data_IF_462188078818
#
_entry.id   IF_462188078818
#
_cell.length_a   1.000
_cell.length_b   1.000
_cell.length_c   1.000
_cell.angle_alpha   90.00
_cell.angle_beta   90.00
_cell.angle_gamma   90.00
#
_symmetry.space_group_name_H-M   'P 1'
#
loop_
_entity.id
_entity.type
_entity.pdbx_description
1 polymer ?
#
# COMPACT_ATOMS: atom_id res chain seq x y z
N UNK A 1 -75.19 -47.25 77.06
CA UNK A 1 -75.72 -47.48 78.53
C UNK A 1 -74.53 -47.07 79.42
N UNK A 2 -74.28 -46.18 80.48
CA UNK A 2 -73.12 -46.44 81.61
C UNK A 2 -71.57 -46.69 81.19
N UNK A 3 -70.94 -46.17 81.37
CA UNK A 3 -69.36 -45.88 81.90
C UNK A 3 -69.59 -46.63 82.95
N UNK A 4 -68.64 -46.89 83.88
CA UNK A 4 -68.15 -45.63 85.17
C UNK A 4 -66.29 -46.04 84.74
N UNK A 5 -65.19 -44.90 84.75
CA UNK A 5 -64.88 -43.79 85.76
C UNK A 5 -64.75 -44.10 87.29
N UNK A 6 -63.98 -43.81 87.92
CA UNK A 6 -63.15 -43.52 89.42
C UNK A 6 -61.63 -43.78 89.15
N UNK A 7 -60.90 -42.72 88.80
CA UNK A 7 -60.38 -41.21 89.32
C UNK A 7 -59.86 -42.28 90.84
N UNK A 8 -58.48 -41.86 91.31
CA UNK A 8 -57.56 -41.24 92.44
C UNK A 8 -56.49 -41.80 92.34
N UNK A 9 -55.38 -40.62 91.91
CA UNK A 9 -54.49 -39.39 93.06
C UNK A 9 -53.68 -40.03 93.66
N UNK A 10 -52.66 -39.14 93.59
CA UNK A 10 -51.41 -38.97 94.73
C UNK A 10 -50.21 -40.30 94.77
N UNK A 11 -49.30 -40.33 94.74
CA UNK A 11 -48.04 -39.37 95.02
C UNK A 11 -47.15 -40.27 94.45
N UNK A 12 -45.73 -39.57 94.35
CA UNK A 12 -44.77 -39.64 93.81
C UNK A 12 -43.70 -38.33 93.09
N UNK A 13 -43.00 -37.64 94.29
CA UNK A 13 -42.01 -36.38 93.69
C UNK A 13 -40.64 -36.82 93.20
N UNK A 14 -40.06 -36.51 92.22
CA UNK A 14 -38.25 -35.88 92.05
C UNK A 14 -37.51 -36.21 91.05
N UNK A 15 -37.58 -34.92 90.44
CA UNK A 15 -36.42 -34.56 89.80
C UNK A 15 -35.87 -35.73 88.93
N UNK A 16 -36.58 -35.33 87.13
CA UNK A 16 -35.32 -35.22 85.73
C UNK A 16 -35.06 -34.13 85.63
N UNK A 17 -34.73 -32.83 86.09
CA UNK A 17 -34.40 -31.36 85.83
C UNK A 17 -32.56 -31.53 85.44
N UNK A 18 -32.49 -32.90 84.03
CA UNK A 18 -31.22 -32.76 83.54
C UNK A 18 -30.91 -33.02 82.08
N UNK A 19 -31.96 -32.55 81.95
CA UNK A 19 -31.98 -32.20 79.85
C UNK A 19 -30.31 -31.57 79.75
N UNK A 20 -30.23 -31.02 80.71
CA UNK A 20 -29.19 -29.78 80.36
C UNK A 20 -27.78 -29.91 79.94
N UNK A 21 -27.32 -31.01 80.34
CA UNK A 21 -25.82 -31.04 80.36
C UNK A 21 -25.56 -32.17 79.22
N UNK A 22 -26.05 -32.79 78.93
CA UNK A 22 -25.45 -33.91 78.00
C UNK A 22 -25.72 -33.59 76.63
N UNK A 23 -26.36 -32.77 76.07
CA UNK A 23 -26.69 -31.97 74.76
C UNK A 23 -25.66 -31.02 74.44
N UNK A 24 -25.37 -30.50 75.33
CA UNK A 24 -24.38 -29.44 75.45
C UNK A 24 -23.12 -29.61 74.50
N UNK A 25 -22.55 -31.06 74.83
CA UNK A 25 -20.56 -31.54 74.77
C UNK A 25 -21.09 -32.36 73.45
N UNK A 26 -22.12 -32.90 73.03
CA UNK A 26 -22.56 -33.81 71.96
C UNK A 26 -22.86 -32.35 70.87
N UNK A 27 -23.42 -31.58 71.23
CA UNK A 27 -24.04 -30.07 70.26
C UNK A 27 -22.17 -29.89 69.95
N UNK A 28 -21.64 -29.37 70.67
CA UNK A 28 -20.22 -28.86 70.61
C UNK A 28 -19.55 -29.69 69.91
N UNK A 29 -19.43 -31.18 70.11
CA UNK A 29 -18.67 -32.15 69.27
C UNK A 29 -19.22 -32.17 67.86
N UNK A 30 -20.43 -31.76 67.42
CA UNK A 30 -20.90 -32.13 66.21
C UNK A 30 -20.76 -30.37 65.39
N UNK A 31 -21.05 -29.16 66.08
CA UNK A 31 -21.04 -27.86 65.81
C UNK A 31 -19.48 -27.16 65.80
N UNK A 32 -18.63 -27.83 66.39
CA UNK A 32 -17.13 -27.26 66.75
C UNK A 32 -16.63 -27.54 65.25
N UNK A 33 -16.49 -28.61 64.47
CA UNK A 33 -16.45 -29.06 63.29
C UNK A 33 -16.91 -28.13 61.98
N UNK A 34 -18.39 -27.99 62.11
CA UNK A 34 -19.25 -27.26 61.72
C UNK A 34 -18.94 -25.20 61.38
N UNK A 35 -18.55 -25.05 62.53
CA UNK A 35 -18.09 -23.83 62.63
C UNK A 35 -16.60 -23.70 61.95
N UNK A 36 -15.60 -24.74 62.05
CA UNK A 36 -14.28 -24.69 61.37
C UNK A 36 -14.48 -24.52 59.78
N UNK A 37 -15.58 -25.81 59.54
CA UNK A 37 -15.70 -25.22 58.30
C UNK A 37 -16.51 -24.19 57.43
N UNK A 38 -17.03 -23.47 58.24
CA UNK A 38 -17.61 -21.98 57.78
C UNK A 38 -16.78 -21.20 57.71
N UNK A 39 -15.74 -20.74 58.74
CA UNK A 39 -14.62 -20.39 58.72
C UNK A 39 -13.49 -20.73 57.48
N UNK A 40 -13.29 -21.71 56.96
CA UNK A 40 -12.99 -22.01 56.20
C UNK A 40 -13.32 -21.61 55.04
N UNK A 41 -14.62 -22.05 54.79
CA UNK A 41 -15.82 -21.44 53.23
C UNK A 41 -15.40 -19.86 53.25
N UNK A 42 -15.56 -19.25 54.56
CA UNK A 42 -15.67 -17.90 54.25
C UNK A 42 -14.03 -17.78 53.93
N UNK A 43 -13.46 -18.20 54.30
CA UNK A 43 -11.75 -17.42 53.89
C UNK A 43 -12.20 -18.03 52.50
N UNK A 44 -12.11 -19.40 52.11
CA UNK A 44 -12.17 -19.60 50.58
C UNK A 44 -13.36 -18.52 49.79
N UNK A 45 -14.17 -18.31 50.20
CA UNK A 45 -15.24 -17.16 49.51
C UNK A 45 -14.22 -15.89 49.10
N UNK A 46 -13.62 -15.16 50.64
CA UNK A 46 -12.84 -14.23 50.29
C UNK A 46 -11.93 -14.31 49.39
N UNK A 47 -11.31 -15.24 49.45
CA UNK A 47 -9.68 -15.45 48.53
C UNK A 47 -10.27 -15.37 47.07
N UNK A 48 -11.65 -16.17 46.75
CA UNK A 48 -12.16 -16.08 45.44
C UNK A 48 -12.68 -15.01 45.26
N UNK A 49 -13.20 -14.17 45.79
CA UNK A 49 -13.85 -12.66 45.90
C UNK A 49 -12.49 -11.82 44.97
N UNK A 50 -11.71 -12.22 45.83
CA UNK A 50 -9.77 -11.33 45.59
C UNK A 50 -9.64 -11.96 44.52
N UNK A 51 -9.70 -13.14 44.02
CA UNK A 51 -9.14 -13.20 42.22
C UNK A 51 -10.34 -13.17 41.28
N UNK A 52 -10.98 -12.99 41.47
CA UNK A 52 -11.75 -12.31 40.96
C UNK A 52 -12.20 -11.31 39.88
N UNK A 53 -12.03 -10.61 41.46
CA UNK A 53 -11.88 -8.36 41.29
C UNK A 53 -10.38 -8.53 40.19
N UNK A 54 -9.19 -9.36 40.89
CA UNK A 54 -8.14 -9.67 40.12
C UNK A 54 -8.01 -9.75 38.32
N UNK A 55 -8.56 -10.77 38.45
CA UNK A 55 -9.32 -11.67 37.20
C UNK A 55 -10.09 -10.43 36.29
N UNK A 56 -11.10 -9.87 36.77
CA UNK A 56 -11.53 -8.50 35.97
C UNK A 56 -10.54 -7.64 35.59
N UNK A 57 -10.11 -7.55 36.46
CA UNK A 57 -8.91 -6.21 36.30
C UNK A 57 -7.84 -6.85 34.88
N UNK A 58 -7.64 -7.81 34.96
CA UNK A 58 -6.62 -8.76 33.71
C UNK A 58 -7.15 -8.39 32.77
N UNK A 59 -8.65 -9.08 32.91
CA UNK A 59 -9.35 -9.15 31.44
C UNK A 59 -9.64 -7.58 30.70
N UNK A 60 -9.91 -6.61 31.73
CA UNK A 60 -10.38 -5.06 31.15
C UNK A 60 -8.73 -4.64 30.99
N UNK A 61 -7.64 -4.89 31.11
CA UNK A 61 -6.07 -4.48 30.27
C UNK A 61 -5.83 -5.61 29.61
N UNK A 62 -6.47 -6.82 29.54
CA UNK A 62 -6.22 -7.27 28.15
C UNK A 62 -7.19 -6.55 27.00
N UNK A 63 -8.45 -6.47 26.96
CA UNK A 63 -9.28 -5.94 25.92
C UNK A 63 -8.87 -4.62 25.52
N UNK A 64 -8.18 -3.38 26.62
CA UNK A 64 -7.91 -2.44 26.17
C UNK A 64 -6.51 -2.64 25.78
N UNK A 65 -5.55 -3.52 25.73
CA UNK A 65 -4.64 -3.89 24.87
C UNK A 65 -5.25 -4.26 23.52
N UNK A 66 -5.95 -5.40 23.18
CA UNK A 66 -6.69 -5.77 22.20
C UNK A 66 -7.07 -4.68 21.61
N UNK A 67 -7.74 -4.07 21.48
CA UNK A 67 -8.33 -2.46 21.33
C UNK A 67 -7.09 -1.80 20.67
N UNK A 68 -5.93 -1.24 21.24
CA UNK A 68 -4.97 -0.87 21.02
C UNK A 68 -4.72 -1.34 19.81
N UNK A 69 -4.43 -2.66 19.69
CA UNK A 69 -3.51 -3.54 18.77
C UNK A 69 -3.84 -3.80 17.09
N UNK A 70 -5.36 -3.81 18.04
CA UNK A 70 -6.50 -3.62 16.58
C UNK A 70 -6.63 -2.00 15.94
N UNK A 71 -6.15 -1.10 16.42
CA UNK A 71 -6.26 0.19 16.00
C UNK A 71 -5.00 0.09 15.39
N UNK A 72 -3.80 -0.45 15.65
CA UNK A 72 -2.37 0.10 15.27
C UNK A 72 -2.17 -0.81 14.14
N UNK A 73 -2.91 -2.19 13.99
CA UNK A 73 -3.13 -2.90 12.83
C UNK A 73 -3.86 -2.44 11.99
N UNK A 74 -5.08 -1.69 11.61
CA UNK A 74 -5.80 -1.15 10.90
C UNK A 74 -4.99 0.50 10.43
N UNK A 75 -4.01 0.84 11.18
CA UNK A 75 -3.06 2.47 10.53
C UNK A 75 -2.50 2.14 9.81
N UNK A 76 -1.49 0.69 10.50
CA UNK A 76 -0.45 -0.13 9.83
C UNK A 76 -1.21 -0.40 8.12
N UNK A 77 -1.95 -0.80 7.91
CA UNK A 77 -2.69 -1.55 7.21
C UNK A 77 -2.99 -0.55 5.62
N UNK A 78 -3.38 0.67 6.60
CA UNK A 78 -4.04 2.04 5.50
C UNK A 78 -2.19 2.29 5.53
N UNK A 79 -1.44 2.62 6.27
CA UNK A 79 0.13 3.07 5.65
C UNK A 79 0.41 2.09 4.62
N UNK A 80 0.41 1.04 4.89
CA UNK A 80 0.83 0.11 4.01
C UNK A 80 0.05 -0.01 2.50
N UNK A 81 -1.07 0.59 2.39
CA UNK A 81 -2.19 0.75 1.25
C UNK A 81 -1.80 1.62 0.71
N UNK A 82 -1.31 3.19 1.58
CA UNK A 82 -0.93 4.68 0.86
C UNK A 82 0.36 4.25 0.26
N UNK A 83 1.23 3.89 0.48
CA UNK A 83 2.83 3.40 0.45
C UNK A 83 2.92 2.77 -0.85
N UNK A 84 2.09 1.61 -0.97
CA UNK A 84 1.77 0.78 -2.41
C UNK A 84 0.91 1.83 -3.61
N UNK A 85 0.41 2.59 -3.07
CA UNK A 85 -0.11 3.48 -4.17
C UNK A 85 0.70 4.51 -4.29
N UNK A 86 1.80 5.03 -3.51
CA UNK A 86 2.80 6.04 -4.23
C UNK A 86 3.84 5.32 -4.82
N UNK A 87 3.88 4.11 -4.31
CA UNK A 87 5.28 2.87 -5.14
C UNK A 87 4.25 2.92 -6.80
N UNK A 88 3.26 2.61 -6.77
CA UNK A 88 2.73 2.58 -8.78
C UNK A 88 3.00 3.40 -8.94
N UNK A 89 2.32 4.85 -8.26
CA UNK A 89 2.25 6.11 -9.27
C UNK A 89 3.49 6.69 -9.66
N UNK A 90 4.99 6.06 -8.52
CA UNK A 90 6.54 6.53 -8.99
C UNK A 90 6.89 5.35 -10.42
N UNK A 91 6.15 4.04 -10.28
CA UNK A 91 6.40 3.40 -11.09
C UNK A 91 6.06 3.22 -12.41
N UNK A 92 5.05 4.24 -12.96
CA UNK A 92 4.20 5.05 -14.13
C UNK A 92 4.95 6.00 -14.44
N UNK A 93 5.64 7.03 -13.32
CA UNK A 93 6.03 7.89 -13.57
C UNK A 93 7.70 7.81 -14.04
N UNK A 94 8.37 6.72 -13.83
CA UNK A 94 9.53 6.17 -13.89
C UNK A 94 9.55 5.83 -15.60
N UNK A 95 8.49 4.67 -15.55
CA UNK A 95 7.83 4.01 -17.45
C UNK A 95 7.96 5.47 -18.03
N UNK A 96 7.03 6.56 -17.66
CA UNK A 96 7.00 7.64 -18.80
C UNK A 96 8.09 8.35 -19.16
N UNK A 97 9.13 8.70 -18.28
CA UNK A 97 10.17 9.69 -17.80
C UNK A 97 11.38 8.54 -18.97
N UNK A 98 10.89 7.33 -18.54
CA UNK A 98 12.12 6.39 -19.56
C UNK A 98 11.84 6.05 -21.67
N UNK A 99 10.55 6.35 -21.59
CA UNK A 99 9.66 6.24 -22.80
C UNK A 99 9.99 7.72 -23.25
N UNK A 100 10.18 8.47 -22.56
CA UNK A 100 10.24 10.27 -23.05
C UNK A 100 12.09 10.10 -24.05
N UNK A 101 12.86 9.51 -22.98
CA UNK A 101 14.34 9.62 -22.64
C UNK A 101 14.50 8.65 -24.31
N UNK A 102 13.82 7.51 -24.39
CA UNK A 102 13.85 6.79 -25.61
C UNK A 102 13.56 7.72 -27.00
N UNK A 103 12.28 8.40 -26.52
CA UNK A 103 11.69 9.61 -27.99
C UNK A 103 13.25 10.46 -28.01
N UNK A 104 13.29 11.35 -27.32
CA UNK A 104 14.40 11.92 -27.56
C UNK A 104 15.58 11.42 -27.85
N UNK A 105 16.28 10.23 -27.18
CA UNK A 105 17.43 9.85 -28.15
C UNK A 105 17.03 9.18 -29.83
N UNK A 106 16.22 8.80 -29.95
CA UNK A 106 15.70 8.28 -31.35
C UNK A 106 15.70 9.89 -32.45
N UNK A 107 15.17 10.91 -31.89
CA UNK A 107 14.91 12.13 -32.18
C UNK A 107 16.52 12.43 -32.41
N UNK A 108 16.99 12.62 -31.35
CA UNK A 108 18.62 13.09 -31.75
C UNK A 108 19.30 12.17 -32.64
N UNK A 109 19.19 11.34 -32.90
CA UNK A 109 19.71 9.99 -33.88
C UNK A 109 19.49 10.69 -35.57
N UNK A 110 18.33 10.37 -35.55
CA UNK A 110 16.80 11.27 -36.83
C UNK A 110 17.57 12.87 -37.05
N UNK A 111 18.22 13.88 -36.36
CA UNK A 111 18.67 14.49 -36.80
C UNK A 111 20.15 14.98 -36.92
N UNK A 112 21.22 13.66 -36.37
CA UNK A 112 22.29 13.54 -36.78
C UNK A 112 22.39 12.79 -37.95
N UNK A 113 21.92 12.06 -38.11
CA UNK A 113 21.95 11.63 -39.82
C UNK A 113 21.16 12.61 -40.76
N UNK A 114 19.99 12.89 -40.54
CA UNK A 114 19.81 14.41 -41.22
C UNK A 114 20.97 15.46 -41.59
N UNK A 115 21.97 15.60 -40.69
CA UNK A 115 22.56 16.56 -40.57
C UNK A 115 23.79 16.17 -41.51
N UNK A 116 24.08 15.19 -40.86
CA UNK A 116 25.89 13.99 -42.28
C UNK A 116 24.94 14.77 -43.75
N UNK A 117 23.18 14.38 -44.10
CA UNK A 117 23.24 14.24 -45.38
C UNK A 117 22.87 15.59 -45.41
N UNK A 118 22.83 17.22 -44.73
CA UNK A 118 22.92 18.33 -45.26
C UNK A 118 24.10 18.73 -45.50
N UNK A 119 25.27 18.32 -44.94
CA UNK A 119 26.32 18.87 -44.97
C UNK A 119 27.27 18.36 -46.24
N UNK A 120 26.43 17.52 -46.87
CA UNK A 120 26.98 16.96 -48.28
C UNK A 120 26.60 17.52 -49.92
N UNK A 121 25.74 18.76 -49.50
CA UNK A 121 26.15 20.07 -50.69
C UNK A 121 27.63 19.88 -51.04
N UNK A 122 27.98 19.02 -51.86
CA UNK A 122 29.50 19.39 -52.90
C UNK A 122 29.00 19.60 -54.34
N UNK A 123 29.71 20.68 -54.39
CA UNK A 123 29.56 21.20 -56.12
C UNK A 123 29.98 19.89 -56.90
N UNK A 124 28.47 19.02 -57.45
CA UNK A 124 28.93 18.01 -58.54
C UNK A 124 29.79 18.37 -59.82
N UNK A 125 29.19 19.50 -60.88
CA UNK A 125 29.75 19.58 -61.64
C UNK A 125 29.38 21.62 -61.77
N UNK A 126 30.53 21.84 -62.63
CA UNK A 126 30.13 23.38 -63.06
C UNK A 126 30.34 24.08 -64.03
N UNK A 127 29.53 24.59 -64.71
CA UNK A 127 29.62 25.01 -66.15
C UNK A 127 29.04 26.29 -66.64
N UNK A 128 30.10 27.29 -67.52
CA UNK A 128 29.88 28.43 -68.00
C UNK A 128 29.40 28.25 -69.70
N UNK A 129 28.50 28.80 -69.48
CA UNK A 129 27.67 28.52 -71.00
C UNK A 129 27.16 30.55 -71.51
N UNK A 130 28.06 29.98 -73.17
CA UNK A 130 27.87 31.80 -73.33
C UNK A 130 26.85 31.70 -74.11
N UNK A 131 25.79 32.87 -74.46
CA UNK A 131 24.83 32.97 -75.09
C UNK A 131 25.32 33.75 -76.64
N UNK A 132 24.41 33.88 -77.30
CA UNK A 132 25.06 34.66 -78.71
C UNK A 132 24.76 36.13 -78.32
N UNK A 133 25.73 37.17 -78.84
CA UNK A 133 25.74 38.59 -78.58
C UNK A 133 24.49 39.14 -78.73
N UNK A 134 24.25 40.13 -77.46
CA UNK A 134 23.21 40.53 -77.61
C UNK A 134 22.02 39.92 -77.52
N UNK A 135 21.88 38.68 -77.17
CA UNK A 135 20.99 37.55 -77.49
C UNK A 135 21.01 37.12 -76.48
N UNK A 136 19.52 36.22 -75.73
CA UNK A 136 19.19 35.59 -74.73
C UNK A 136 19.23 34.10 -74.98
N UNK A 137 19.80 33.53 -76.22
CA UNK A 137 19.48 32.29 -77.02
C UNK A 137 20.63 31.47 -77.11
N UNK A 138 20.50 30.49 -76.61
CA UNK A 138 21.82 29.95 -76.78
C UNK A 138 21.87 29.33 -78.32
N UNK A 139 23.25 28.98 -78.63
CA UNK A 139 23.84 28.41 -79.74
C UNK A 139 23.88 26.57 -79.78
N UNK A 140 23.87 26.41 -80.95
CA UNK A 140 23.54 24.67 -80.48
C UNK A 140 24.42 24.02 -79.62
N UNK A 141 26.01 24.55 -79.15
CA UNK A 141 27.04 24.27 -78.68
C UNK A 141 26.63 24.03 -76.85
N UNK A 142 26.27 25.18 -76.72
CA UNK A 142 25.46 26.04 -75.41
C UNK A 142 24.68 24.78 -74.92
N UNK A 143 23.56 24.63 -76.52
CA UNK A 143 22.47 23.79 -75.79
C UNK A 143 23.55 22.27 -75.27
N UNK A 144 23.95 21.64 -76.33
CA UNK A 144 24.80 20.12 -76.16
C UNK A 144 25.57 20.63 -74.70
N UNK A 145 25.82 21.33 -74.19
CA UNK A 145 26.67 21.57 -73.02
C UNK A 145 25.80 21.25 -71.68
N UNK A 146 24.93 22.23 -72.20
CA UNK A 146 23.40 21.73 -71.38
C UNK A 146 23.20 20.25 -70.50
N UNK A 147 22.81 20.03 -71.89
CA UNK A 147 22.34 18.76 -71.67
C UNK A 147 23.52 17.52 -71.62
N UNK A 148 24.69 17.65 -71.65
CA UNK A 148 25.71 16.93 -70.99
C UNK A 148 25.76 17.25 -69.50
N UNK A 149 25.46 18.30 -68.86
CA UNK A 149 24.97 18.42 -67.55
C UNK A 149 24.14 18.11 -66.82
N UNK A 150 22.58 18.28 -67.46
CA UNK A 150 21.36 17.72 -67.14
C UNK A 150 21.66 15.83 -67.13
N UNK A 151 22.46 15.35 -67.99
CA UNK A 151 22.61 14.18 -67.85
C UNK A 151 23.81 13.11 -67.09
N UNK A 152 24.27 14.17 -65.90
CA UNK A 152 25.18 14.22 -64.41
C UNK A 152 24.38 13.73 -63.57
N UNK A 153 23.23 14.83 -63.42
CA UNK A 153 22.31 14.83 -62.18
C UNK A 153 22.16 13.26 -62.22
N UNK A 154 22.40 13.19 -60.72
CA UNK A 154 21.89 11.50 -59.82
C UNK A 154 20.81 11.72 -60.69
N UNK A 155 19.71 10.58 -60.49
CA UNK A 155 18.33 9.90 -60.35
C UNK A 155 18.20 9.69 -58.83
N UNK A 156 16.96 10.16 -58.71
CA UNK A 156 16.62 9.74 -57.29
C UNK A 156 17.12 10.70 -55.58
N UNK A 157 18.32 11.24 -55.53
CA UNK A 157 19.23 12.15 -54.84
C UNK A 157 18.27 13.58 -54.84
N UNK A 158 18.04 14.44 -53.71
CA UNK A 158 18.09 15.76 -53.34
C UNK A 158 19.12 17.00 -54.13
N UNK A 159 19.07 17.22 -55.23
CA UNK A 159 19.61 18.29 -55.53
C UNK A 159 19.53 19.70 -55.43
N UNK A 160 20.60 20.78 -56.08
CA UNK A 160 20.16 21.79 -55.88
C UNK A 160 21.06 22.25 -57.01
N UNK A 161 20.43 23.32 -58.43
CA UNK A 161 20.46 23.82 -59.63
C UNK A 161 20.90 25.39 -59.20
N UNK A 162 21.82 25.93 -59.49
CA UNK A 162 22.66 27.20 -58.92
C UNK A 162 22.59 28.15 -60.47
N UNK A 163 21.90 28.87 -61.19
CA UNK A 163 22.03 29.66 -61.94
C UNK A 163 22.32 31.15 -61.98
N UNK A 164 23.85 31.76 -62.24
CA UNK A 164 24.16 32.68 -61.90
C UNK A 164 24.62 33.41 -63.20
N UNK A 165 24.06 34.67 -63.15
CA UNK A 165 24.20 35.56 -64.53
C UNK A 165 25.09 36.60 -64.62
N UNK A 166 26.47 36.56 -65.44
CA UNK A 166 27.37 38.01 -65.22
C UNK A 166 27.13 38.53 -66.40
N UNK A 167 27.54 39.66 -66.87
CA UNK A 167 27.61 40.97 -67.60
C UNK A 167 28.91 40.85 -67.67
N UNK A 168 29.45 41.14 -68.92
CA UNK A 168 30.95 40.98 -69.09
C UNK A 168 31.65 42.91 -68.44
N UNK A 169 32.76 42.79 -67.79
CA UNK A 169 32.89 43.98 -67.39
C UNK A 169 33.67 45.20 -68.12
N UNK A 170 33.18 45.01 -69.68
CA UNK A 170 33.62 46.20 -70.81
C UNK A 170 32.59 47.54 -71.06
#
# INVERSE_FOLDING_TARGET
MRVPSRVVMATGVMFILSTGCATKQFVRKRVDPLAQRVEQTEKKNQEQDAQLEELQRSVSAADERARGADSKAVEAASLARDAQSAAQKAQLTANDATAAAGRVTQRVQAVEERLQTINRYQLAASQTVLFAFNSSRLEPDGQALLDQLAGQIPSGAPYVIEVQGFTDST
#
